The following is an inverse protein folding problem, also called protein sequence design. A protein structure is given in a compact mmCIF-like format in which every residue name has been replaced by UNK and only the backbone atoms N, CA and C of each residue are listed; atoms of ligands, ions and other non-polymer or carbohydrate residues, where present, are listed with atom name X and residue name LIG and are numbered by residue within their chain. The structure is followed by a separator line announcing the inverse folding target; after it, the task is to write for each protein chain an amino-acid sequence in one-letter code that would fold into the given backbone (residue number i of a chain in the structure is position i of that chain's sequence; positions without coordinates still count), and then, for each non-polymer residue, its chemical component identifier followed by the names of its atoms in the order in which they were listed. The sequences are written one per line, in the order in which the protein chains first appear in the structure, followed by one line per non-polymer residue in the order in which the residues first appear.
data_IF_302896613253
#
_entry.id   IF_302896613253
#
_cell.length_a   1.000
_cell.length_b   1.000
_cell.length_c   1.000
_cell.angle_alpha   90.00
_cell.angle_beta   90.00
_cell.angle_gamma   90.00
#
_symmetry.space_group_name_H-M   'P 1'
#
loop_
_entity.id
_entity.type
_entity.pdbx_description
1 polymer ?
#
# COMPACT_ATOMS: atom_id res chain seq x y z
N UNK A 1 -18.62 -10.11 -4.54
CA UNK A 1 -16.69 -9.73 -4.19
C UNK A 1 -16.49 -8.39 -4.82
N UNK A 2 -15.73 -7.06 -4.22
CA UNK A 2 -14.64 -6.59 -4.72
C UNK A 2 -13.51 -7.51 -5.34
N UNK A 3 -12.69 -6.78 -6.48
CA UNK A 3 -11.42 -7.30 -6.83
C UNK A 3 -10.29 -7.41 -5.28
N UNK A 4 -10.53 -6.24 -4.63
CA UNK A 4 -9.48 -5.84 -3.64
C UNK A 4 -10.00 -7.33 -2.43
N UNK A 5 -11.44 -7.74 -1.96
CA UNK A 5 -11.97 -8.71 -1.56
C UNK A 5 -11.04 -9.93 -1.79
N UNK A 6 -11.52 -10.25 -3.00
CA UNK A 6 -10.55 -11.76 -3.32
C UNK A 6 -8.70 -11.17 -3.38
N UNK A 7 -8.72 -10.17 -3.74
CA UNK A 7 -6.84 -10.16 -3.53
C UNK A 7 -6.53 -10.56 -1.87
N UNK A 8 -7.57 -9.85 -0.68
CA UNK A 8 -7.10 -9.76 0.22
C UNK A 8 -7.59 -11.21 0.97
N UNK A 9 -8.33 -12.54 0.18
CA UNK A 9 -8.48 -13.66 0.55
C UNK A 9 -7.27 -13.94 -0.05
N UNK A 10 -6.41 -13.81 -0.78
CA UNK A 10 -5.47 -14.67 -1.17
C UNK A 10 -6.03 -15.59 -3.09
N UNK A 11 -6.98 -15.27 -3.25
CA UNK A 11 -7.64 -15.38 -4.65
C UNK A 11 -6.91 -15.04 -6.14
N UNK A 12 -5.69 -14.12 -6.09
CA UNK A 12 -5.58 -13.21 -6.74
C UNK A 12 -3.98 -13.10 -6.46
N UNK A 13 -3.01 -13.90 -6.54
CA UNK A 13 -1.93 -13.71 -6.07
C UNK A 13 -0.62 -13.06 -7.03
N UNK A 14 -1.24 -13.26 -8.17
CA UNK A 14 -0.45 -12.24 -9.43
C UNK A 14 -1.19 -11.22 -9.65
N UNK A 15 -1.61 -10.39 -8.88
CA UNK A 15 -2.41 -9.30 -8.89
C UNK A 15 -1.32 -8.08 -8.00
N UNK A 16 -1.81 -7.06 -7.79
CA UNK A 16 -1.08 -5.82 -7.13
C UNK A 16 -2.60 -4.90 -6.68
N UNK A 17 -2.28 -4.56 -5.56
CA UNK A 17 -3.56 -3.36 -5.33
C UNK A 17 -2.26 -2.16 -5.06
N UNK A 18 -3.45 -1.49 -5.25
CA UNK A 18 -3.06 0.41 -5.44
C UNK A 18 -3.82 0.89 -5.13
N UNK A 19 -3.37 1.54 -3.79
CA UNK A 19 -4.71 2.73 -3.20
C UNK A 19 -3.57 4.54 -3.53
N UNK A 20 -4.56 5.43 -4.32
CA UNK A 20 -3.97 6.77 -4.03
C UNK A 20 -5.14 7.24 -3.33
N UNK A 21 -4.73 8.12 -2.34
CA UNK A 21 -5.31 9.26 -1.76
C UNK A 21 -6.14 10.31 -2.74
N UNK A 22 -7.47 11.18 -2.80
CA UNK A 22 -7.87 11.75 -3.68
C UNK A 22 -6.56 13.11 -3.88
N UNK A 23 -5.62 13.59 -2.84
CA UNK A 23 -5.13 14.76 -3.62
C UNK A 23 -4.26 14.02 -4.84
N UNK A 24 -3.58 12.95 -4.81
CA UNK A 24 -3.00 12.28 -5.46
C UNK A 24 -3.30 12.15 -7.12
N UNK A 25 -4.78 12.15 -7.26
CA UNK A 25 -5.62 12.08 -7.98
C UNK A 25 -5.14 12.68 -9.20
N UNK A 26 -4.12 12.92 -9.80
CA UNK A 26 -4.26 13.84 -11.41
C UNK A 26 -5.49 13.82 -11.81
N UNK A 27 -5.61 15.23 -12.46
CA UNK A 27 -6.52 15.74 -13.04
C UNK A 27 -6.94 15.26 -14.81
N UNK A 28 -5.84 14.03 -15.16
CA UNK A 28 -5.66 12.61 -15.72
C UNK A 28 -6.38 11.67 -15.34
N UNK A 29 -7.33 11.45 -14.86
CA UNK A 29 -8.08 10.61 -14.50
C UNK A 29 -8.49 8.90 -14.43
N UNK A 30 -7.14 8.55 -14.95
CA UNK A 30 -6.72 7.21 -15.59
C UNK A 30 -6.98 5.77 -14.32
N UNK A 31 -6.01 6.62 -13.18
CA UNK A 31 -6.62 5.56 -11.53
C UNK A 31 -7.89 5.58 -11.46
N UNK A 32 -8.34 6.51 -11.33
CA UNK A 32 -9.78 6.75 -10.78
C UNK A 32 -11.32 6.33 -11.87
N UNK A 33 -10.83 5.66 -13.01
CA UNK A 33 -11.44 5.21 -13.92
C UNK A 33 -11.73 3.78 -13.69
N UNK A 34 -10.26 3.09 -13.22
CA UNK A 34 -10.07 1.88 -13.27
C UNK A 34 -10.60 0.97 -11.86
N UNK A 35 -10.13 2.14 -10.63
CA UNK A 35 -10.29 1.71 -9.08
C UNK A 35 -11.70 1.82 -8.62
N UNK A 36 -11.58 0.61 -7.72
CA UNK A 36 -12.71 0.91 -6.96
C UNK A 36 -12.61 2.17 -5.75
N UNK A 37 -13.78 2.97 -5.59
CA UNK A 37 -13.36 4.20 -4.49
C UNK A 37 -13.91 3.90 -3.24
N UNK A 38 -12.67 4.47 -2.45
CA UNK A 38 -12.97 4.39 -0.59
C UNK A 38 -13.29 5.61 -0.67
N UNK A 39 -13.10 5.29 1.26
CA UNK A 39 -12.72 6.89 1.99
C UNK A 39 -11.80 7.17 1.67
N UNK A 40 -11.60 8.08 1.40
CA UNK A 40 -10.18 9.22 0.84
C UNK A 40 -9.47 9.14 -0.48
N UNK A 41 -9.96 7.97 -1.02
CA UNK A 41 -9.22 7.77 -2.32
C UNK A 41 -9.64 7.06 -3.24
N UNK A 42 -9.13 6.29 -3.72
CA UNK A 42 -9.02 4.85 -4.91
C UNK A 42 -8.09 4.00 -4.64
N UNK A 43 -9.02 2.71 -4.42
CA UNK A 43 -8.25 0.92 -4.56
C UNK A 43 -7.72 0.73 -6.53
N UNK A 44 -6.97 0.63 -6.77
CA UNK A 44 -7.15 -0.51 -7.90
C UNK A 44 -6.62 -1.45 -7.74
N UNK A 45 -6.84 -2.62 -8.60
CA UNK A 45 -6.63 -4.14 -8.26
C UNK A 45 -6.31 -4.55 -9.85
N UNK A 46 -5.33 -5.05 -10.33
CA UNK A 46 -4.59 -5.40 -11.79
C UNK A 46 -3.44 -5.96 -11.36
N UNK A 47 -3.31 -6.82 -12.77
CA UNK A 47 -2.14 -7.68 -13.23
C UNK A 47 -1.45 -7.18 -12.69
N UNK A 48 -0.13 -7.54 -12.59
CA UNK A 48 1.35 -7.19 -11.79
C UNK A 48 2.32 -6.55 -12.40
N UNK A 49 2.04 -6.96 -13.88
CA UNK A 49 2.44 -6.05 -15.17
C UNK A 49 1.95 -4.57 -15.26
N UNK A 50 0.51 -4.80 -15.25
CA UNK A 50 -0.37 -3.47 -15.27
C UNK A 50 -0.36 -2.67 -14.23
N UNK A 51 -0.42 -3.41 -13.28
CA UNK A 51 -0.35 -2.00 -12.00
C UNK A 51 0.64 -1.71 -11.71
N UNK A 52 2.00 -2.13 -11.86
CA UNK A 52 3.14 -1.54 -11.44
C UNK A 52 3.33 -0.36 -12.71
N UNK A 53 3.13 -0.43 -13.95
CA UNK A 53 2.84 0.41 -15.26
C UNK A 53 2.09 1.73 -14.94
N UNK A 54 0.72 1.19 -14.15
CA UNK A 54 -0.10 2.53 -13.34
C UNK A 54 0.47 3.02 -12.61
N UNK A 55 1.12 2.20 -11.52
CA UNK A 55 2.22 3.49 -10.58
C UNK A 55 3.01 4.23 -10.86
N UNK A 56 3.73 3.45 -11.75
CA UNK A 56 4.86 4.38 -12.21
C UNK A 56 4.29 5.33 -13.12
N UNK A 57 3.36 5.39 -13.83
CA UNK A 57 2.67 6.75 -14.81
C UNK A 57 2.20 6.92 -13.90
N UNK A 58 1.52 7.07 -12.71
CA UNK A 58 0.37 7.98 -11.67
C UNK A 58 1.61 8.41 -10.53
N UNK A 59 2.74 7.98 -9.82
CA UNK A 59 3.64 8.41 -8.81
C UNK A 59 4.82 8.89 -9.32
N UNK A 60 4.94 8.46 -10.75
CA UNK A 60 6.43 8.59 -11.35
C UNK A 60 7.30 8.13 -10.92
N UNK A 61 7.33 7.19 -9.80
CA UNK A 61 8.37 6.24 -9.31
C UNK A 61 8.56 4.75 -9.43
N UNK A 62 9.15 4.15 -9.30
CA UNK A 62 9.13 2.63 -9.79
C UNK A 62 8.98 1.94 -8.94
N UNK A 63 7.92 1.08 -8.95
CA UNK A 63 7.52 0.56 -7.51
C UNK A 63 8.42 -0.37 -7.13
N UNK A 64 9.31 -0.97 -7.63
CA UNK A 64 10.20 -1.82 -6.75
C UNK A 64 11.58 -1.32 -6.05
N UNK A 65 11.89 -0.03 -6.66
CA UNK A 65 12.67 0.93 -5.79
C UNK A 65 12.04 1.47 -4.67
N UNK A 66 10.62 1.54 -4.87
CA UNK A 66 9.82 2.35 -3.93
C UNK A 66 9.90 1.32 -2.62
N UNK A 67 9.38 -0.52 -2.84
CA UNK A 67 8.89 -1.16 -2.23
C UNK A 67 10.70 -1.65 -1.29
N UNK A 68 11.27 -1.61 -2.11
CA UNK A 68 13.13 -1.84 -1.47
C UNK A 68 13.30 -0.75 -0.45
N UNK A 69 13.16 0.42 -1.19
CA UNK A 69 13.30 1.61 0.32
C UNK A 69 12.41 1.37 1.45
N UNK A 70 11.57 0.81 1.42
CA UNK A 70 10.53 1.04 2.27
C UNK A 70 10.11 -0.11 3.04
N UNK A 71 10.72 -1.21 2.72
CA UNK A 71 11.00 -2.67 3.16
C UNK A 71 12.04 -2.80 4.91
N UNK A 72 12.48 -1.81 5.16
CA UNK A 72 13.27 -1.35 5.89
C UNK A 72 12.16 -0.59 7.29
N UNK A 73 11.83 -0.14 7.26
CA UNK A 73 10.77 0.37 7.77
C UNK A 73 8.97 -0.17 8.31
N UNK A 74 9.35 -0.64 9.21
CA UNK A 74 7.85 -1.32 9.55
C UNK A 74 6.80 0.28 10.44
N UNK A 75 5.36 -0.26 9.75
CA UNK A 75 4.50 0.29 10.24
C UNK A 75 3.06 -0.21 10.05
N UNK A 76 1.95 0.69 10.17
CA UNK A 76 0.77 -0.17 10.53
C UNK A 76 -0.02 0.32 9.00
N UNK A 77 -0.43 -0.68 8.04
CA UNK A 77 -1.43 -0.06 6.72
C UNK A 77 -2.55 -0.96 7.47
N UNK A 78 -3.52 -0.16 6.91
CA UNK A 78 -5.08 -0.25 6.92
C UNK A 78 -5.41 -1.98 6.30
N UNK A 79 -6.24 -2.76 7.02
CA UNK A 79 -6.59 -4.32 6.26
C UNK A 79 -7.27 -4.45 4.84
N UNK A 80 -7.80 -3.00 4.79
CA UNK A 80 -8.52 -3.04 3.68
C UNK A 80 -7.69 -2.14 2.37
N UNK A 81 -6.03 -1.72 2.50
CA UNK A 81 -5.12 -1.09 1.81
C UNK A 81 -5.38 0.19 1.47
N UNK A 82 -6.17 1.42 1.94
CA UNK A 82 -6.92 2.47 2.30
C UNK A 82 -6.22 2.94 3.04
N UNK A 83 -5.07 3.14 3.19
CA UNK A 83 -4.35 4.22 4.38
C UNK A 83 -3.33 3.40 5.36
N UNK A 84 -3.20 4.12 6.47
CA UNK A 84 -2.38 3.70 7.57
C UNK A 84 -1.77 4.64 8.27
N UNK A 85 -1.02 4.42 9.27
CA UNK A 85 -0.52 5.11 10.75
C UNK A 85 1.12 5.01 9.75
N UNK A 86 2.09 6.54 9.97
CA UNK A 86 2.99 6.38 9.71
C UNK A 86 3.55 6.56 10.92
N UNK A 87 4.56 5.24 10.56
CA UNK A 87 5.65 5.11 12.46
C UNK A 87 6.10 6.92 12.57
N UNK A 88 6.20 7.76 11.89
CA UNK A 88 6.95 9.30 12.20
C UNK A 88 6.03 9.77 12.95
N UNK A 89 4.66 9.63 12.54
CA UNK A 89 3.52 10.63 13.51
C UNK A 89 3.59 10.18 15.08
N UNK A 90 4.40 8.76 15.41
CA UNK A 90 4.53 8.14 16.74
C UNK A 90 5.69 8.97 17.40
N UNK A 91 6.55 9.27 16.63
CA UNK A 91 8.15 10.18 16.91
C UNK A 91 7.93 11.18 17.51
N UNK A 92 6.95 12.13 17.07
CA UNK A 92 6.36 13.70 17.69
C UNK A 92 6.13 13.51 18.89
N UNK A 93 6.95 14.14 19.82
CA UNK A 93 6.45 14.18 21.05
C UNK A 93 5.50 15.64 20.95
N UNK A 94 4.01 15.54 21.02
CA UNK A 94 3.15 16.48 20.93
C UNK A 94 2.79 17.38 21.54
N UNK A 95 4.09 17.66 22.49
CA UNK A 95 4.71 19.42 22.92
C UNK A 95 5.31 19.96 21.88
N UNK A 96 5.61 19.63 20.78
CA UNK A 96 6.54 20.33 19.81
C UNK A 96 6.25 20.43 18.82
N UNK A 97 4.88 20.32 18.32
CA UNK A 97 3.83 20.50 17.19
C UNK A 97 4.33 22.37 16.87
N UNK A 98 5.34 22.48 16.10
CA UNK A 98 5.44 23.37 15.46
C UNK A 98 4.69 23.64 13.37
N UNK A 99 4.17 24.27 12.94
CA UNK A 99 2.96 24.81 12.51
C UNK A 99 3.14 23.90 11.29
N UNK A 100 4.45 22.59 10.74
CA UNK A 100 4.17 22.05 9.82
C UNK A 100 4.21 20.84 9.95
N UNK A 101 2.66 20.53 11.24
CA UNK A 101 2.41 19.09 11.49
C UNK A 101 1.89 18.70 9.95
N UNK A 102 2.66 18.09 9.13
CA UNK A 102 2.32 17.36 8.37
C UNK A 102 0.85 16.15 8.67
N UNK A 103 0.49 16.05 8.21
CA UNK A 103 -1.10 15.49 8.43
C UNK A 103 -0.87 13.49 8.68
N UNK A 104 0.77 13.35 8.49
CA UNK A 104 0.66 11.80 8.14
C UNK A 104 -0.24 11.04 7.31
N UNK A 105 -0.72 11.71 6.46
CA UNK A 105 -1.73 10.87 5.69
C UNK A 105 -1.07 10.43 4.64
N UNK A 106 -1.35 9.08 4.96
CA UNK A 106 -1.05 7.95 3.45
C UNK A 106 -1.49 8.62 2.29
N UNK A 107 -0.77 8.81 1.34
CA UNK A 107 -0.56 9.82 0.16
C UNK A 107 -1.15 8.43 -0.77
N UNK A 108 -0.17 6.83 -1.00
CA UNK A 108 -0.17 6.03 -1.70
C UNK A 108 0.05 4.39 -0.78
N UNK A 109 -0.82 3.38 -1.24
CA UNK A 109 -0.17 2.22 -0.59
C UNK A 109 -0.27 1.38 -2.08
N UNK A 110 0.98 0.67 -2.48
CA UNK A 110 1.09 -0.34 -3.45
C UNK A 110 1.23 -1.77 -2.35
N UNK A 111 0.23 -2.54 -2.54
CA UNK A 111 0.62 -4.12 -2.40
C UNK A 111 0.64 -5.48 -3.37
N UNK A 112 1.15 -6.33 -3.31
CA UNK A 112 1.36 -7.63 -3.94
C UNK A 112 1.36 -9.06 -3.01
N UNK A 113 0.76 -9.97 -3.54
CA UNK A 113 0.59 -11.05 -2.79
C UNK A 113 1.79 -11.99 -3.34
N UNK A 114 2.66 -12.27 -2.30
CA UNK A 114 3.74 -13.62 -2.13
C UNK A 114 3.27 -15.51 -1.96
N UNK A 115 2.92 -15.67 -2.87
CA UNK A 115 2.86 -17.27 -3.03
C UNK A 115 3.24 -18.17 -1.40
N UNK A 116 2.86 -18.28 -0.81
CA UNK A 116 3.23 -19.99 -0.24
C UNK A 116 4.40 -20.51 -0.06
N UNK A 117 5.96 -20.28 0.91
CA UNK A 117 6.84 -20.93 0.61
C UNK A 117 7.54 -21.39 1.69
N UNK A 118 7.15 -22.74 2.37
CA UNK A 118 7.83 -23.56 3.08
C UNK A 118 8.74 -23.17 3.20
N UNK A 119 9.97 -23.50 2.38
CA UNK A 119 11.50 -23.58 2.44
C UNK A 119 11.96 -22.01 2.85
N UNK A 120 11.02 -20.78 3.09
CA UNK A 120 11.71 -19.44 3.74
C UNK A 120 11.13 -19.48 5.02
N UNK A 121 10.06 -20.50 5.27
CA UNK A 121 9.64 -20.19 6.69
C UNK A 121 8.85 -18.98 7.15
N UNK A 122 8.66 -19.20 8.63
CA UNK A 122 7.55 -17.53 8.85
C UNK A 122 6.40 -17.43 8.62
N UNK A 123 5.90 -15.93 8.26
CA UNK A 123 4.39 -16.01 7.89
C UNK A 123 4.43 -17.13 6.46
N UNK A 124 5.22 -16.88 5.72
CA UNK A 124 5.40 -17.27 3.95
C UNK A 124 5.30 -19.11 3.83
N UNK A 125 5.41 -19.88 5.29
CA UNK A 125 4.76 -21.30 5.85
C UNK A 125 3.66 -21.56 5.86
N UNK A 126 3.09 -20.21 6.37
CA UNK A 126 1.52 -20.02 6.57
C UNK A 126 0.41 -20.02 5.59
N UNK A 127 0.62 -19.46 4.67
CA UNK A 127 -0.19 -19.10 3.22
C UNK A 127 0.68 -18.27 2.76
N UNK A 128 -0.02 -17.36 1.99
CA UNK A 128 0.13 -16.61 1.01
C UNK A 128 0.57 -14.97 1.80
N UNK A 129 1.25 -14.41 1.13
CA UNK A 129 1.53 -13.29 2.24
C UNK A 129 1.55 -12.07 1.37
N UNK A 130 0.71 -11.24 2.11
CA UNK A 130 0.53 -9.83 1.41
C UNK A 130 2.06 -8.92 2.21
N UNK A 131 2.24 -8.12 0.92
CA UNK A 131 3.61 -7.15 1.40
C UNK A 131 2.72 -6.15 0.61
N UNK A 132 2.74 -5.05 1.92
CA UNK A 132 2.10 -3.42 1.29
C UNK A 132 3.33 -2.27 1.60
N UNK A 133 3.30 -1.33 0.96
CA UNK A 133 4.62 -0.40 1.37
C UNK A 133 3.73 0.96 1.18
N UNK A 134 3.45 1.88 1.85
CA UNK A 134 2.77 3.17 2.00
C UNK A 134 3.45 4.03 1.67
N UNK A 135 3.17 5.25 1.22
CA UNK A 135 3.88 6.70 1.31
C UNK A 135 2.86 7.47 2.21
N UNK A 136 3.79 8.19 3.00
CA UNK A 136 3.42 9.44 3.58
C UNK A 136 3.62 10.61 2.93
N UNK A 137 2.86 11.89 2.88
CA UNK A 137 2.93 13.12 3.07
C UNK A 137 4.20 13.60 3.52
N UNK A 138 4.40 12.98 4.84
CA UNK A 138 5.90 14.05 5.70
C UNK A 138 7.03 13.46 4.82
N UNK A 139 6.72 12.37 3.88
CA UNK A 139 7.91 11.78 2.85
C UNK A 139 8.04 10.03 3.30
N UNK A 140 8.04 10.08 4.76
CA UNK A 140 8.48 8.54 5.26
C UNK A 140 7.74 7.52 4.27
N UNK A 141 8.29 5.96 4.04
CA UNK A 141 7.62 5.35 3.46
C UNK A 141 7.99 4.49 4.45
N UNK A 142 7.23 2.94 5.02
CA UNK A 142 6.73 2.00 5.77
C UNK A 142 6.35 0.81 4.71
N UNK A 143 6.33 -0.34 5.11
CA UNK A 143 5.90 -1.83 5.39
C UNK A 143 5.30 -2.74 6.10
N UNK A 144 4.02 -2.86 5.60
CA UNK A 144 3.60 -4.24 6.78
C UNK A 144 3.52 -4.89 5.69
N UNK A 145 3.21 -6.67 6.51
CA UNK A 145 3.34 -7.92 5.78
C UNK A 145 2.22 -8.90 6.79
N UNK A 146 1.34 -9.44 6.01
CA UNK A 146 0.79 -10.55 6.89
C UNK A 146 0.24 -11.74 6.27
N UNK A 147 -0.21 -13.12 6.78
CA UNK A 147 -0.69 -13.87 5.38
C UNK A 147 -2.16 -13.53 5.25
N UNK A 148 -2.40 -13.57 3.65
CA UNK A 148 -3.81 -13.65 3.57
C UNK A 148 -5.14 -14.11 4.30
N UNK A 149 -6.01 -13.47 4.22
CA UNK A 149 -6.73 -13.81 5.00
C UNK A 149 -7.26 -13.54 6.50
N UNK A 150 -6.21 -13.12 7.19
CA UNK A 150 -5.67 -13.04 8.58
C UNK A 150 -6.25 -11.89 9.34
N UNK A 151 -6.78 -10.53 8.52
CA UNK A 151 -6.76 -9.17 9.16
C UNK A 151 -8.29 -8.81 8.09
#
# INVERSE_FOLDING_TARGET
MSKLSEFLAGERPEDVALFLADDYLDEDGTIASHGESVDGGVVLVADGEQGRSIFSAGTGMDAMQFAKGAMGNEGDIAADLAGGVCPASESVDANEADEDDADHAVQFVFAFAEEQNEEVGGLYAEGDVIHAYAHCDCGESFSHKWVTGER
#
